data_IF_590712689148
#
_entry.id   IF_590712689148
#
_cell.length_a   1.000
_cell.length_b   1.000
_cell.length_c   1.000
_cell.angle_alpha   90.00
_cell.angle_beta   90.00
_cell.angle_gamma   90.00
#
_symmetry.space_group_name_H-M   'P 1'
#
loop_
_entity.id
_entity.type
_entity.pdbx_description
1 polymer ?
#
# COMPACT_ATOMS: atom_id res chain seq x y z
N UNK A 1 18.72 -8.62 -9.08
CA UNK A 1 18.65 -9.17 -7.68
C UNK A 1 19.54 -10.67 -7.39
N UNK A 2 20.25 -10.38 -6.91
CA UNK A 2 21.49 -11.13 -6.04
C UNK A 2 20.94 -11.46 -4.94
N UNK A 3 19.89 -12.45 -4.76
CA UNK A 3 19.88 -13.60 -3.20
C UNK A 3 21.74 -13.61 -2.93
N UNK A 4 22.10 -12.84 -1.93
CA UNK A 4 22.80 -12.98 -0.77
C UNK A 4 22.69 -12.86 0.83
N UNK A 5 22.19 -13.40 1.63
CA UNK A 5 22.95 -14.58 2.36
C UNK A 5 21.89 -15.06 3.12
N UNK A 6 21.72 -16.60 3.11
CA UNK A 6 21.28 -17.23 4.32
C UNK A 6 22.45 -18.30 5.11
N UNK A 7 23.40 -17.76 4.91
CA UNK A 7 24.58 -18.74 5.47
C UNK A 7 25.41 -18.24 6.45
N UNK A 8 25.17 -16.82 6.68
CA UNK A 8 26.07 -16.31 7.80
C UNK A 8 25.18 -16.48 9.51
N UNK A 9 26.26 -16.67 10.39
CA UNK A 9 25.40 -16.86 11.45
C UNK A 9 25.67 -15.55 12.16
N UNK A 10 24.43 -15.97 13.17
CA UNK A 10 24.40 -14.86 14.20
C UNK A 10 25.40 -14.06 14.89
N UNK A 11 26.35 -14.86 15.21
CA UNK A 11 27.44 -14.68 15.82
C UNK A 11 28.95 -13.67 14.55
N UNK A 12 28.48 -14.14 13.27
CA UNK A 12 29.05 -13.66 12.27
C UNK A 12 28.41 -11.73 12.01
N UNK A 13 27.25 -11.98 12.05
CA UNK A 13 26.89 -10.71 12.03
C UNK A 13 26.95 -9.88 13.19
N UNK A 14 27.43 -9.94 14.02
CA UNK A 14 26.85 -8.81 15.41
C UNK A 14 28.67 -8.72 15.50
N UNK A 15 29.15 -10.05 14.91
CA UNK A 15 31.02 -9.40 14.61
C UNK A 15 30.87 -8.19 14.13
N UNK A 16 30.09 -7.64 13.48
CA UNK A 16 30.71 -6.66 12.03
C UNK A 16 29.99 -5.40 12.80
N UNK A 17 30.85 -4.20 13.20
CA UNK A 17 30.54 -3.56 13.67
C UNK A 17 29.26 -2.60 13.27
N UNK A 18 29.49 -2.33 11.46
CA UNK A 18 28.49 -1.57 11.16
C UNK A 18 27.21 -2.09 11.07
N UNK A 19 26.92 -3.76 11.17
CA UNK A 19 25.49 -4.31 11.47
C UNK A 19 25.39 -4.06 13.09
N UNK A 20 25.92 -4.03 13.86
CA UNK A 20 25.66 -3.66 15.36
C UNK A 20 25.16 -2.07 15.61
N UNK A 21 25.39 -1.26 14.23
CA UNK A 21 25.17 -0.09 14.66
C UNK A 21 23.94 0.49 14.00
N UNK A 22 23.76 -0.67 13.09
CA UNK A 22 22.18 -0.92 12.52
C UNK A 22 20.91 -1.37 13.16
N UNK A 23 21.18 -2.25 14.11
CA UNK A 23 20.73 -3.04 15.22
C UNK A 23 20.54 -2.11 16.10
N UNK A 24 21.14 -0.94 16.73
CA UNK A 24 20.91 0.35 17.41
C UNK A 24 20.39 1.40 17.21
N UNK A 25 20.32 1.22 15.99
CA UNK A 25 19.59 2.40 15.09
C UNK A 25 18.01 1.98 15.05
N UNK A 26 17.83 0.56 14.42
CA UNK A 26 16.10 0.02 14.76
C UNK A 26 16.16 0.14 16.58
N UNK A 27 16.54 -0.24 17.15
CA UNK A 27 16.35 -0.55 18.61
C UNK A 27 15.83 0.82 18.99
N UNK A 28 16.50 1.94 18.51
CA UNK A 28 16.23 3.11 18.85
C UNK A 28 15.11 4.06 18.43
N UNK A 29 14.49 3.88 17.25
CA UNK A 29 13.49 3.98 16.61
C UNK A 29 12.12 2.74 17.61
N UNK A 30 12.59 1.94 17.83
CA UNK A 30 11.66 1.24 18.65
C UNK A 30 11.06 2.00 19.79
N UNK A 31 12.46 2.79 20.69
CA UNK A 31 12.00 3.28 21.58
C UNK A 31 11.49 4.79 21.44
N UNK A 32 12.07 5.36 20.52
CA UNK A 32 11.08 6.44 19.93
C UNK A 32 9.63 6.60 19.54
N UNK A 33 9.26 5.22 19.04
CA UNK A 33 7.80 5.13 18.88
C UNK A 33 7.10 5.23 20.59
N UNK A 34 7.39 4.29 21.06
CA UNK A 34 6.83 3.94 22.81
C UNK A 34 7.15 5.34 22.83
N UNK A 35 7.50 6.42 23.48
CA UNK A 35 7.71 8.08 23.45
C UNK A 35 6.65 8.52 23.00
N UNK A 36 6.12 8.24 21.43
CA UNK A 36 5.53 9.26 20.97
C UNK A 36 4.29 8.82 21.16
N UNK A 37 3.78 7.40 21.13
CA UNK A 37 2.62 6.77 21.19
C UNK A 37 1.80 8.06 22.39
N UNK A 38 1.91 7.95 23.26
CA UNK A 38 1.06 8.76 24.28
C UNK A 38 1.19 9.84 24.37
N UNK A 39 1.83 10.61 23.00
CA UNK A 39 1.70 12.05 23.19
C UNK A 39 0.93 12.44 21.97
N UNK A 40 1.04 10.73 20.53
CA UNK A 40 0.09 11.37 19.82
C UNK A 40 -1.31 10.78 20.11
N UNK A 41 -1.48 10.25 21.14
CA UNK A 41 -2.58 9.87 21.67
C UNK A 41 -2.92 11.28 22.25
N UNK A 42 -2.42 11.86 23.12
CA UNK A 42 -3.10 13.54 23.74
C UNK A 42 -3.09 14.40 22.80
N UNK A 43 -2.69 14.47 21.86
CA UNK A 43 -1.93 15.73 20.71
C UNK A 43 -4.10 15.42 19.70
N UNK A 44 -3.86 13.78 19.83
CA UNK A 44 -5.09 13.63 19.68
C UNK A 44 -6.62 14.28 19.88
N UNK A 45 -6.67 13.81 21.06
CA UNK A 45 -7.56 13.97 21.71
C UNK A 45 -7.58 15.94 21.71
N UNK A 46 -6.63 16.22 21.68
CA UNK A 46 -6.76 17.73 22.25
C UNK A 46 -6.77 18.51 20.71
N UNK A 47 -7.05 18.01 19.24
CA UNK A 47 -6.76 18.08 18.12
C UNK A 47 -8.62 17.94 18.20
N UNK A 48 -8.92 16.70 18.36
CA UNK A 48 -10.23 16.44 18.33
C UNK A 48 -11.70 17.16 19.01
N UNK A 49 -11.18 18.01 20.49
CA UNK A 49 -11.47 18.91 21.28
C UNK A 49 -12.00 20.23 20.17
N UNK A 50 -10.64 20.40 19.49
CA UNK A 50 -10.82 21.09 18.74
C UNK A 50 -11.50 21.36 17.78
N UNK A 51 -11.68 20.57 16.37
CA UNK A 51 -12.92 20.42 15.65
C UNK A 51 -13.87 20.48 16.10
N UNK A 52 -14.28 19.77 17.32
CA UNK A 52 -15.46 19.52 17.83
C UNK A 52 -15.94 20.90 18.35
N UNK A 53 -15.27 21.40 19.24
CA UNK A 53 -15.62 22.92 19.54
C UNK A 53 -16.09 23.66 18.70
N UNK A 54 -14.95 23.74 17.47
CA UNK A 54 -15.05 24.60 16.30
C UNK A 54 -15.91 24.21 15.20
N UNK A 55 -16.82 23.21 14.90
CA UNK A 55 -18.17 22.32 14.36
C UNK A 55 -18.91 22.38 14.64
N UNK A 56 -19.08 22.52 16.38
CA UNK A 56 -20.11 21.65 16.94
C UNK A 56 -20.68 20.66 16.61
N UNK A 57 -19.87 19.61 16.14
CA UNK A 57 -20.12 18.24 16.21
C UNK A 57 -20.69 17.73 17.01
N UNK A 58 -21.93 17.12 16.28
CA UNK A 58 -22.76 16.36 17.25
C UNK A 58 -22.82 14.89 16.69
N UNK A 59 -23.35 13.75 17.68
CA UNK A 59 -22.86 12.48 16.88
C UNK A 59 -23.74 12.29 15.53
N UNK A 60 -23.22 11.65 14.49
CA UNK A 60 -23.36 11.08 13.36
C UNK A 60 -23.36 9.85 12.88
N UNK A 61 -24.36 8.75 13.57
CA UNK A 61 -24.33 7.71 12.94
C UNK A 61 -25.02 7.16 11.43
N UNK A 62 -24.98 7.71 11.11
CA UNK A 62 -25.55 7.47 9.52
C UNK A 62 -24.38 7.93 8.08
N UNK A 63 -22.91 8.20 8.01
CA UNK A 63 -22.68 8.91 7.45
C UNK A 63 -21.29 8.15 7.18
N UNK A 64 -21.37 6.85 6.35
CA UNK A 64 -20.48 5.71 6.13
C UNK A 64 -19.72 5.71 4.85
N UNK A 65 -19.55 6.78 3.76
CA UNK A 65 -18.77 7.48 3.39
C UNK A 65 -18.32 8.74 2.62
N UNK A 66 -17.61 9.20 2.46
CA UNK A 66 -16.75 10.58 2.47
C UNK A 66 -17.77 11.78 1.64
N UNK A 67 -17.89 10.85 0.64
CA UNK A 67 -18.62 11.37 -0.74
C UNK A 67 -20.26 11.44 -0.59
N UNK A 68 -20.68 10.66 0.49
CA UNK A 68 -22.12 10.98 1.11
C UNK A 68 -22.20 11.36 2.70
N UNK A 69 -21.83 12.50 2.81
CA UNK A 69 -21.67 13.36 4.43
C UNK A 69 -23.30 14.34 4.61
N UNK A 70 -23.57 14.11 5.57
CA UNK A 70 -24.67 15.14 5.66
C UNK A 70 -23.88 16.32 6.10
N UNK A 71 -24.36 17.52 6.73
CA UNK A 71 -24.43 18.90 6.38
C UNK A 71 -23.24 18.85 8.01
N UNK A 72 -23.26 17.85 9.23
CA UNK A 72 -22.36 18.07 9.74
C UNK A 72 -20.88 17.44 9.92
N UNK A 73 -21.16 16.11 9.23
CA UNK A 73 -19.70 15.63 8.72
C UNK A 73 -19.12 16.26 7.49
N UNK A 74 -19.57 17.04 6.54
CA UNK A 74 -18.86 17.93 5.95
C UNK A 74 -18.36 18.55 6.60
N UNK A 75 -18.69 19.83 7.85
CA UNK A 75 -18.16 20.80 8.52
C UNK A 75 -16.75 19.95 9.14
N UNK A 76 -16.84 18.95 9.54
CA UNK A 76 -15.49 17.89 10.19
C UNK A 76 -14.76 18.09 9.13
N UNK A 77 -14.91 17.04 8.02
CA UNK A 77 -14.34 17.06 6.65
C UNK A 77 -13.41 18.18 6.34
N UNK A 78 -14.23 19.69 6.64
CA UNK A 78 -13.38 20.64 6.02
C UNK A 78 -12.81 21.39 6.92
N UNK A 79 -12.50 21.18 8.05
CA UNK A 79 -11.90 21.59 9.52
C UNK A 79 -10.50 20.93 9.05
N UNK A 80 -10.85 19.26 8.97
CA UNK A 80 -9.57 18.55 8.98
C UNK A 80 -8.48 18.42 8.05
N UNK A 81 -9.73 18.91 6.34
CA UNK A 81 -8.64 19.79 5.16
C UNK A 81 -8.03 21.14 5.28
N UNK A 82 -8.35 21.57 6.02
CA UNK A 82 -8.02 23.16 6.61
C UNK A 82 -6.94 23.12 7.61
N UNK A 83 -6.80 21.98 8.48
CA UNK A 83 -5.87 21.78 9.27
C UNK A 83 -5.14 20.85 8.74
N UNK A 84 -4.90 19.89 7.63
CA UNK A 84 -4.25 19.27 6.54
C UNK A 84 -2.60 20.61 5.96
N UNK A 85 -1.09 19.82 6.17
CA UNK A 85 -0.46 20.56 5.64
C UNK A 85 0.00 20.64 3.75
N UNK A 86 -0.27 19.34 3.79
CA UNK A 86 0.89 19.55 2.26
C UNK A 86 0.10 18.57 1.26
N UNK A 87 -0.88 17.68 2.04
CA UNK A 87 -1.54 16.33 0.58
C UNK A 87 -3.48 16.61 1.11
N UNK A 88 -3.93 16.09 0.38
CA UNK A 88 -5.67 15.73 0.54
C UNK A 88 -5.10 14.59 2.06
N UNK A 89 -6.25 14.86 2.61
CA UNK A 89 -6.48 13.67 3.89
C UNK A 89 -6.43 12.37 3.81
N UNK A 90 -5.85 11.76 4.24
CA UNK A 90 -6.30 10.24 3.90
C UNK A 90 -7.25 9.56 4.49
N UNK A 91 -8.85 9.80 3.52
CA UNK A 91 -9.34 9.52 3.83
C UNK A 91 -10.17 7.88 3.23
N UNK A 92 -8.97 7.47 3.48
CA UNK A 92 -9.06 5.94 3.08
C UNK A 92 -9.11 5.32 4.80
N UNK A 93 -8.20 5.72 5.78
CA UNK A 93 -8.14 5.23 6.45
C UNK A 93 -9.16 5.60 7.86
N UNK A 94 -10.12 6.41 7.56
CA UNK A 94 -11.10 6.77 8.48
C UNK A 94 -12.32 6.45 8.25
N UNK A 95 -13.39 6.52 9.36
CA UNK A 95 -15.05 6.34 8.73
C UNK A 95 -15.36 7.25 9.90
N UNK A 96 -16.26 8.31 9.03
CA UNK A 96 -17.05 9.22 9.20
C UNK A 96 -18.22 8.64 10.48
N UNK A 97 -18.43 7.40 10.09
CA UNK A 97 -19.68 7.14 11.21
C UNK A 97 -19.03 7.11 12.88
N UNK A 98 -17.39 6.66 12.48
CA UNK A 98 -17.17 6.89 14.17
C UNK A 98 -16.55 8.12 14.46
N UNK A 99 -16.48 8.96 13.84
CA UNK A 99 -15.90 10.65 14.08
C UNK A 99 -16.21 11.11 15.32
N UNK A 100 -17.58 10.58 15.58
CA UNK A 100 -18.12 11.46 17.19
C UNK A 100 -19.14 10.50 18.15
N UNK A 101 -19.43 9.21 17.67
CA UNK A 101 -19.80 7.93 17.97
C UNK A 101 -19.29 7.05 18.63
N UNK A 102 -17.78 7.16 18.82
CA UNK A 102 -17.02 5.99 18.77
C UNK A 102 -15.88 6.41 20.11
N UNK A 103 -15.22 5.68 21.47
CA UNK A 103 -14.58 5.68 22.26
C UNK A 103 -13.36 6.22 21.29
N UNK A 104 -12.96 5.71 20.40
CA UNK A 104 -11.79 6.28 20.28
C UNK A 104 -11.93 7.36 18.67
N UNK A 105 -12.89 8.20 18.91
CA UNK A 105 -13.37 8.17 18.01
C UNK A 105 -11.79 10.21 17.41
N UNK A 106 -11.60 10.34 18.49
CA UNK A 106 -10.22 10.88 18.12
C UNK A 106 -9.26 10.46 16.78
N UNK A 107 -8.98 9.11 17.12
CA UNK A 107 -8.37 8.44 16.02
C UNK A 107 -8.51 8.12 14.71
N UNK A 108 -10.56 8.17 14.67
CA UNK A 108 -10.73 8.76 13.04
C UNK A 108 -9.95 9.44 12.72
N UNK A 109 -10.18 10.67 13.31
CA UNK A 109 -10.28 12.16 12.91
C UNK A 109 -8.31 12.21 12.57
N UNK A 110 -7.27 11.47 13.41
CA UNK A 110 -5.92 11.75 13.28
C UNK A 110 -5.39 11.08 12.52
N UNK A 111 -5.94 9.58 11.92
CA UNK A 111 -5.89 8.75 11.20
C UNK A 111 -5.70 9.62 9.69
N UNK A 112 -6.93 10.75 9.19
CA UNK A 112 -6.50 11.25 8.01
C UNK A 112 -5.32 12.23 7.82
N UNK A 113 -4.06 12.07 8.67
CA UNK A 113 -3.20 12.96 9.00
C UNK A 113 -1.76 11.63 8.70
N UNK A 114 -2.39 10.53 8.55
CA UNK A 114 -1.02 9.53 8.57
C UNK A 114 -1.23 8.61 7.29
N UNK A 115 -0.27 7.77 6.89
CA UNK A 115 0.01 7.08 5.62
C UNK A 115 -0.82 6.08 5.59
N UNK A 116 -1.58 5.64 4.47
CA UNK A 116 -2.32 4.51 4.27
C UNK A 116 -2.25 3.35 5.33
N UNK A 117 -3.21 2.33 5.78
CA UNK A 117 -3.17 0.72 6.22
C UNK A 117 -3.53 1.03 7.72
N UNK A 118 -3.56 2.43 8.15
CA UNK A 118 -3.80 2.39 9.96
C UNK A 118 -4.97 1.99 10.60
N UNK A 119 -5.19 0.67 10.65
CA UNK A 119 -6.38 -0.05 11.00
C UNK A 119 -6.75 0.30 12.41
N UNK A 120 -5.75 -0.05 13.32
CA UNK A 120 -5.57 0.02 15.13
C UNK A 120 -4.84 1.05 15.38
N UNK A 121 -4.94 1.76 16.72
CA UNK A 121 -3.98 2.41 17.42
C UNK A 121 -2.71 1.70 17.80
N UNK A 122 -3.14 0.40 18.07
CA UNK A 122 -1.61 -0.02 18.69
C UNK A 122 -1.02 -1.35 17.65
N UNK A 123 -1.51 -0.38 16.49
CA UNK A 123 -0.60 -1.06 15.22
C UNK A 123 0.40 0.19 14.55
N UNK A 124 -0.10 1.68 15.02
CA UNK A 124 0.79 2.18 14.53
C UNK A 124 1.62 2.10 14.47
N UNK A 125 2.86 2.41 13.05
CA UNK A 125 4.26 2.22 13.11
C UNK A 125 4.81 3.53 13.59
N UNK A 126 5.99 3.98 13.84
CA UNK A 126 6.19 5.08 14.12
C UNK A 126 6.28 5.88 13.04
N UNK A 127 6.02 5.53 11.52
CA UNK A 127 5.69 6.51 10.16
C UNK A 127 4.46 6.70 10.37
N UNK A 128 3.70 6.28 11.45
CA UNK A 128 2.28 7.06 11.22
C UNK A 128 2.02 8.10 12.15
N UNK A 129 2.63 7.92 13.43
CA UNK A 129 2.78 9.19 14.03
C UNK A 129 3.42 10.25 13.94
N UNK A 130 4.80 9.97 13.34
CA UNK A 130 5.42 11.11 12.50
C UNK A 130 4.76 11.70 11.34
N UNK A 131 3.82 10.99 10.52
CA UNK A 131 2.86 11.46 9.60
C UNK A 131 2.36 12.36 10.22
N UNK A 132 1.24 12.03 11.36
CA UNK A 132 0.94 13.08 11.81
C UNK A 132 1.33 13.99 12.38
N UNK A 133 2.05 14.08 12.91
CA UNK A 133 2.65 15.58 13.20
C UNK A 133 3.42 16.58 11.69
N UNK A 134 3.81 15.86 10.86
CA UNK A 134 4.12 16.33 10.03
C UNK A 134 3.23 17.05 8.83
N UNK A 135 1.98 16.37 9.12
CA UNK A 135 0.76 16.85 7.89
C UNK A 135 -0.16 17.33 8.65
N UNK A 136 -0.46 17.32 9.75
CA UNK A 136 -1.27 18.34 10.67
C UNK A 136 -0.95 19.41 11.36
N UNK A 137 -1.44 20.86 10.60
CA UNK A 137 -0.79 22.36 11.37
C UNK A 137 -1.13 22.62 12.44
N UNK A 138 -2.33 21.42 13.31
CA UNK A 138 -2.11 21.76 14.92
C UNK A 138 -0.79 22.33 15.48
N UNK A 139 -0.03 21.35 14.35
CA UNK A 139 1.38 21.31 15.50
C UNK A 139 2.35 22.34 14.70
N UNK A 140 1.81 23.34 13.71
CA UNK A 140 2.43 24.20 13.58
C UNK A 140 1.89 25.80 13.86
N UNK A 141 3.01 25.87 14.81
CA UNK A 141 3.29 27.56 15.09
C UNK A 141 4.47 28.18 14.77
N UNK A 142 3.84 29.72 14.84
CA UNK A 142 4.81 30.52 13.93
C UNK A 142 6.60 30.17 14.08
N UNK A 143 7.30 30.49 13.68
CA UNK A 143 8.39 30.37 13.31
C UNK A 143 9.51 30.75 14.20
N UNK A 144 9.37 31.40 15.51
CA UNK A 144 9.70 31.35 16.99
C UNK A 144 10.09 30.68 17.19
N UNK A 145 9.34 29.57 17.31
CA UNK A 145 9.79 28.75 19.01
C UNK A 145 10.39 27.27 18.01
N UNK A 146 10.59 27.58 17.03
CA UNK A 146 11.14 25.74 16.34
C UNK A 146 9.67 24.91 15.87
N UNK A 147 10.44 24.05 15.02
CA UNK A 147 9.32 23.13 14.04
C UNK A 147 9.41 21.48 14.29
N UNK A 148 8.67 21.38 15.25
CA UNK A 148 8.41 20.08 15.85
C UNK A 148 8.22 19.19 14.31
N UNK A 149 7.65 19.29 13.38
CA UNK A 149 7.10 18.76 12.19
C UNK A 149 8.52 18.95 11.30
N UNK A 150 9.25 19.76 11.46
CA UNK A 150 11.05 19.51 10.73
C UNK A 150 11.80 18.35 11.33
N UNK A 151 11.53 18.38 12.87
CA UNK A 151 12.53 17.54 13.56
C UNK A 151 11.65 15.89 13.38
N UNK A 152 10.74 15.96 13.04
CA UNK A 152 9.74 14.89 13.08
C UNK A 152 10.26 14.37 11.16
N UNK A 153 10.07 15.43 10.58
CA UNK A 153 10.23 14.78 8.81
C UNK A 153 11.97 14.50 8.75
N UNK A 154 12.31 15.53 9.26
CA UNK A 154 14.16 14.65 9.99
C UNK A 154 14.16 13.27 10.18
N UNK A 155 13.63 12.74 10.99
CA UNK A 155 13.29 11.69 12.06
C UNK A 155 12.79 10.94 10.88
N UNK A 156 11.52 10.71 10.13
CA UNK A 156 10.86 10.15 9.26
C UNK A 156 11.95 9.76 7.91
N UNK A 157 12.94 10.85 7.49
CA UNK A 157 13.89 10.34 6.42
C UNK A 157 15.21 9.44 6.78
N UNK A 158 15.08 9.45 8.47
CA UNK A 158 16.05 8.50 9.21
C UNK A 158 15.64 7.50 8.90
N UNK A 159 14.23 6.87 9.52
CA UNK A 159 13.59 5.80 9.65
C UNK A 159 13.60 5.13 8.28
N UNK A 160 13.49 6.00 7.06
CA UNK A 160 13.52 5.39 6.01
C UNK A 160 14.79 4.95 5.37
N UNK A 161 15.77 5.68 6.03
CA UNK A 161 17.37 5.02 5.08
C UNK A 161 18.04 3.85 6.22
N UNK A 162 17.35 3.95 7.45
CA UNK A 162 17.70 2.76 8.58
C UNK A 162 16.93 1.22 7.90
N UNK A 163 15.15 1.45 7.63
CA UNK A 163 14.84 0.29 7.43
C UNK A 163 15.13 -0.10 5.91
N UNK A 164 15.50 1.09 5.25
CA UNK A 164 15.59 0.20 3.72
C UNK A 164 16.47 0.37 2.96
N UNK A 165 17.69 0.12 3.97
CA UNK A 165 18.98 -0.45 3.73
C UNK A 165 19.09 -1.66 3.70
N UNK A 166 18.94 -1.84 2.53
CA UNK A 166 19.28 -3.95 2.18
C UNK A 166 20.63 -4.35 3.17
N UNK A 167 21.55 -3.60 3.13
CA UNK A 167 22.83 -4.07 3.49
C UNK A 167 23.15 -4.14 5.13
N UNK A 168 21.98 -3.64 5.74
CA UNK A 168 21.83 -3.43 6.88
C UNK A 168 23.08 -3.11 7.72
N UNK A 169 23.67 -2.29 7.38
CA UNK A 169 25.15 -1.69 7.65
C UNK A 169 24.77 -0.23 7.78
N UNK A 170 25.07 0.48 8.63
CA UNK A 170 25.23 1.67 8.93
C UNK A 170 26.61 2.40 9.55
N UNK A 171 26.83 3.76 9.39
CA UNK A 171 28.01 3.91 9.83
C UNK A 171 27.88 5.01 10.74
N UNK A 172 29.13 5.27 11.92
CA UNK A 172 29.39 6.06 12.99
C UNK A 172 28.77 7.46 13.03
N UNK A 173 29.01 7.96 11.79
CA UNK A 173 27.93 9.06 11.83
C UNK A 173 26.97 9.06 11.29
N UNK A 174 26.47 8.23 10.66
CA UNK A 174 24.35 7.83 10.08
C UNK A 174 24.16 7.77 11.60
N UNK A 175 24.50 6.76 12.09
CA UNK A 175 24.16 6.37 13.93
C UNK A 175 24.04 7.53 14.68
N UNK A 176 24.87 8.27 14.66
CA UNK A 176 25.29 9.86 15.33
C UNK A 176 24.13 11.01 15.18
N UNK A 177 23.82 11.31 13.66
CA UNK A 177 23.07 11.70 12.97
C UNK A 177 21.57 11.07 13.13
N UNK A 178 21.34 10.04 13.24
CA UNK A 178 20.20 9.16 13.23
C UNK A 178 19.60 9.36 14.75
N UNK A 179 20.22 8.97 15.65
CA UNK A 179 19.72 9.24 17.09
C UNK A 179 19.80 10.79 17.39
N UNK A 180 20.49 11.66 17.45
CA UNK A 180 20.87 12.99 16.86
C UNK A 180 19.37 13.69 16.95
N UNK A 181 18.70 13.25 15.74
CA UNK A 181 17.52 14.09 15.28
C UNK A 181 16.58 13.54 16.19
N UNK A 182 16.67 11.94 16.72
CA UNK A 182 15.48 11.15 17.41
C UNK A 182 15.24 12.32 18.69
N UNK A 183 16.84 12.21 19.33
CA UNK A 183 16.78 12.45 20.78
C UNK A 183 16.28 14.23 20.74
N UNK A 184 16.57 15.29 19.43
CA UNK A 184 15.93 16.18 19.56
C UNK A 184 14.36 16.59 19.36
N UNK A 185 14.10 15.18 18.70
CA UNK A 185 12.49 15.52 18.74
C UNK A 185 11.95 15.08 20.06
N UNK A 186 12.52 14.32 20.74
CA UNK A 186 11.83 13.67 22.26
C UNK A 186 12.19 14.97 23.11
N UNK A 187 12.65 15.62 22.82
CA UNK A 187 12.93 17.10 23.34
C UNK A 187 12.89 18.35 23.29
N UNK A 188 11.71 18.19 22.23
CA UNK A 188 10.95 19.59 21.91
C UNK A 188 10.29 20.04 22.73
N UNK A 189 10.22 20.99 22.90
CA UNK A 189 9.82 21.88 24.12
C UNK A 189 8.53 22.85 23.29
N UNK A 190 8.11 22.62 22.12
CA UNK A 190 7.08 23.70 21.26
C UNK A 190 5.76 23.37 21.30
N UNK A 191 5.21 24.11 21.94
CA UNK A 191 3.51 23.96 22.30
C UNK A 191 3.02 24.43 20.78
N UNK A 192 1.69 23.19 20.52
CA UNK A 192 0.68 22.86 21.50
C UNK A 192 1.42 20.90 21.32
N UNK A 193 2.66 20.90 20.81
CA UNK A 193 3.09 19.81 20.35
C UNK A 193 4.07 19.54 21.80
N UNK A 194 4.59 19.95 22.92
CA UNK A 194 5.45 19.95 23.57
C UNK A 194 5.63 18.26 24.09
N UNK A 195 6.81 17.62 23.41
CA UNK A 195 7.45 16.54 24.12
C UNK A 195 8.03 15.92 25.35
N UNK A 196 8.73 17.29 25.61
CA UNK A 196 9.55 17.51 26.53
C UNK A 196 9.03 17.30 27.92
N UNK A 197 9.07 16.79 29.15
CA UNK A 197 8.35 16.34 30.03
C UNK A 197 7.15 15.66 29.87
N UNK A 198 7.15 14.81 28.76
CA UNK A 198 6.13 12.93 29.02
C UNK A 198 7.10 12.46 29.54
N UNK A 199 6.52 10.98 30.74
CA UNK A 199 7.19 10.82 31.01
C UNK A 199 7.61 9.74 30.47
N UNK A 200 6.84 9.07 29.39
CA UNK A 200 7.17 8.37 28.23
C UNK A 200 8.29 8.93 27.29
N UNK A 201 8.40 9.76 26.70
CA UNK A 201 9.19 10.81 26.27
C UNK A 201 10.59 10.63 26.63
N UNK A 202 11.11 11.07 28.11
CA UNK A 202 11.66 10.95 28.56
C UNK A 202 12.36 9.61 29.09
N UNK A 203 11.49 8.47 29.00
CA UNK A 203 11.88 6.67 29.54
C UNK A 203 12.78 6.66 27.97
N UNK A 204 11.84 6.83 26.39
CA UNK A 204 12.50 6.42 25.29
C UNK A 204 14.00 7.34 25.14
N UNK A 205 14.44 8.52 26.13
CA UNK A 205 15.56 9.29 25.82
C UNK A 205 16.57 8.53 26.71
N UNK A 206 16.11 8.05 27.91
CA UNK A 206 17.18 7.00 28.47
C UNK A 206 17.56 5.92 27.89
N UNK A 207 16.96 5.50 27.22
CA UNK A 207 17.10 3.93 27.23
C UNK A 207 17.54 4.50 25.55
N UNK A 208 17.40 4.90 24.90
CA UNK A 208 18.08 5.65 23.38
C UNK A 208 19.49 6.03 24.12
N UNK A 209 19.65 6.68 25.27
CA UNK A 209 21.30 7.20 26.05
C UNK A 209 21.89 5.85 25.96
N UNK A 210 21.06 4.90 26.72
CA UNK A 210 21.56 4.01 27.25
C UNK A 210 22.14 2.70 26.15
N UNK A 211 21.89 2.67 24.88
CA UNK A 211 22.00 1.47 24.24
C UNK A 211 23.01 2.34 23.44
N UNK A 212 23.20 3.90 23.45
CA UNK A 212 24.52 4.46 22.62
C UNK A 212 25.97 4.64 23.21
N UNK A 213 25.48 3.50 24.49
CA UNK A 213 26.98 3.49 25.43
C UNK A 213 28.19 2.70 25.04
N UNK A 214 28.99 2.54 24.97
CA UNK A 214 30.07 2.28 24.53
C UNK A 214 29.71 0.70 24.99
N UNK A 215 29.33 0.62 25.96
CA UNK A 215 29.97 -0.77 26.77
C UNK A 215 28.51 -1.96 26.42
N UNK A 216 27.34 -0.86 25.80
CA UNK A 216 26.01 -1.52 25.47
C UNK A 216 26.11 -3.35 24.70
N UNK A 217 25.89 -4.46 25.13
CA UNK A 217 26.25 -5.43 24.55
C UNK A 217 24.52 -5.47 24.14
N UNK A 218 24.46 -6.04 22.64
CA UNK A 218 23.57 -6.68 21.84
C UNK A 218 23.41 -7.63 22.21
N UNK A 219 22.33 -7.92 22.94
CA UNK A 219 21.70 -9.76 23.19
C UNK A 219 20.99 -10.48 21.69
N UNK A 220 21.26 -11.86 21.44
CA UNK A 220 20.58 -12.54 20.51
C UNK A 220 19.73 -12.16 20.13
N UNK A 221 18.49 -12.43 21.71
CA UNK A 221 16.88 -11.77 21.76
C UNK A 221 16.77 -10.35 20.97
N UNK A 222 18.01 -9.10 21.52
CA UNK A 222 17.41 -8.03 21.14
C UNK A 222 17.67 -7.87 19.46
N UNK A 223 18.70 -8.44 18.22
CA UNK A 223 18.52 -9.08 17.18
C UNK A 223 17.01 -9.34 15.91
N UNK A 224 16.92 -10.63 17.56
CA UNK A 224 15.85 -11.48 16.83
C UNK A 224 14.34 -10.17 16.73
N UNK A 225 14.31 -9.49 17.72
CA UNK A 225 13.41 -8.58 18.31
C UNK A 225 13.36 -7.55 17.11
N UNK A 226 14.61 -7.08 16.50
CA UNK A 226 14.90 -5.85 15.69
C UNK A 226 14.88 -6.45 14.45
N UNK A 227 15.51 -7.20 14.21
CA UNK A 227 14.70 -8.44 12.76
C UNK A 227 13.16 -8.25 12.76
N UNK A 228 12.52 -8.80 13.49
CA UNK A 228 10.87 -9.04 13.60
C UNK A 228 10.17 -7.67 13.36
N UNK A 229 10.61 -6.95 14.14
CA UNK A 229 10.25 -5.35 13.93
C UNK A 229 10.67 -4.86 12.19
N UNK A 230 11.81 -5.30 12.16
CA UNK A 230 12.10 -4.61 10.50
C UNK A 230 11.03 -5.39 9.70
N UNK A 231 11.13 -6.78 9.78
CA UNK A 231 10.20 -7.33 8.66
C UNK A 231 8.54 -7.31 8.79
N UNK A 232 8.06 -7.46 9.52
CA UNK A 232 6.89 -7.08 10.40
C UNK A 232 6.59 -5.48 9.53
N UNK A 233 7.43 -4.59 9.72
CA UNK A 233 7.41 -3.07 8.66
C UNK A 233 7.05 -3.65 7.19
N UNK A 234 7.76 -3.78 6.78
CA UNK A 234 8.60 -4.41 5.66
C UNK A 234 7.64 -4.97 4.86
N UNK A 235 6.86 -5.88 5.81
CA UNK A 235 5.60 -6.33 5.33
C UNK A 235 4.40 -5.78 5.38
N UNK A 236 4.00 -5.02 6.32
CA UNK A 236 2.78 -4.10 6.62
C UNK A 236 2.89 -2.98 5.37
N UNK A 237 3.87 -2.60 5.01
CA UNK A 237 4.21 -1.83 3.67
C UNK A 237 3.80 -2.20 2.55
N UNK A 238 4.27 -4.10 1.99
CA UNK A 238 3.94 -4.13 1.32
C UNK A 238 2.75 -4.24 0.95
N UNK A 239 1.82 -4.82 2.12
CA UNK A 239 0.67 -5.57 1.88
C UNK A 239 -0.50 -3.79 2.03
N UNK A 240 0.30 -2.68 2.43
CA UNK A 240 -0.28 -1.39 2.12
C UNK A 240 -0.31 -0.90 0.31
N UNK A 241 0.69 -1.47 -0.26
CA UNK A 241 0.68 -1.18 -1.50
C UNK A 241 -0.06 -2.20 -2.62
N UNK A 242 -0.36 -3.52 -1.86
CA UNK A 242 -1.35 -4.48 -2.23
C UNK A 242 -2.77 -3.91 -2.40
N UNK A 243 -3.21 -3.36 -1.28
CA UNK A 243 -4.23 -2.95 -0.99
C UNK A 243 -4.55 -1.89 -2.19
N UNK A 244 -3.64 -0.84 -2.68
CA UNK A 244 -3.52 0.35 -2.92
C UNK A 244 -3.93 -0.25 -4.38
N UNK A 245 -3.03 -1.11 -4.97
CA UNK A 245 -3.36 -1.81 -6.37
C UNK A 245 -4.28 -1.46 -6.52
N UNK A 246 -4.89 -3.24 -5.71
CA UNK A 246 -6.50 -3.66 -5.78
C UNK A 246 -7.04 -2.16 -5.41
N UNK A 247 -7.33 -0.93 -4.91
CA UNK A 247 -8.10 -0.31 -5.15
C UNK A 247 -8.05 0.14 -6.46
N UNK A 248 -6.53 0.41 -6.92
CA UNK A 248 -6.69 1.07 -8.52
C UNK A 248 -7.10 -0.12 -9.38
N UNK A 249 -7.17 -0.84 -9.01
CA UNK A 249 -7.43 -2.25 -10.04
C UNK A 249 -9.52 -1.72 -10.23
N UNK A 250 -10.18 -1.92 -8.99
CA UNK A 250 -11.03 -2.10 -8.66
C UNK A 250 -11.85 -0.99 -9.75
N UNK A 251 -11.14 0.41 -9.30
CA UNK A 251 -11.58 1.50 -10.18
C UNK A 251 -11.19 1.62 -11.72
N UNK A 252 -10.30 0.84 -11.90
CA UNK A 252 -10.02 0.88 -13.36
C UNK A 252 -11.21 -0.24 -13.94
N UNK A 253 -11.99 -1.03 -13.13
CA UNK A 253 -12.94 -2.18 -13.77
C UNK A 253 -14.36 -1.42 -13.64
N UNK A 254 -14.36 -0.44 -12.74
CA UNK A 254 -16.08 -0.07 -12.47
C UNK A 254 -16.14 1.06 -13.83
N UNK A 255 -14.65 2.09 -14.25
CA UNK A 255 -14.51 2.59 -15.11
C UNK A 255 -14.78 1.68 -16.62
N UNK A 256 -14.64 0.83 -16.44
CA UNK A 256 -14.80 -0.12 -17.83
C UNK A 256 -15.61 -0.37 -18.12
N UNK A 257 -16.90 -1.20 -17.20
CA UNK A 257 -18.13 -1.24 -16.94
C UNK A 257 -19.05 -0.40 -17.20
N UNK A 258 -18.88 1.28 -16.85
CA UNK A 258 -19.50 2.42 -17.24
C UNK A 258 -18.98 2.70 -19.08
N UNK A 259 -18.12 2.64 -19.22
CA UNK A 259 -17.86 2.35 -20.98
C UNK A 259 -18.44 1.63 -21.65
N UNK A 260 -18.16 -0.01 -20.88
CA UNK A 260 -19.31 -1.00 -21.83
C UNK A 260 -20.74 -0.62 -21.85
N UNK A 261 -21.52 0.00 -20.83
CA UNK A 261 -22.76 -0.02 -20.89
C UNK A 261 -23.30 1.50 -21.81
N UNK A 262 -22.09 2.39 -21.81
CA UNK A 262 -22.30 3.47 -23.23
C UNK A 262 -21.99 3.20 -24.40
N UNK A 263 -20.79 1.97 -24.58
CA UNK A 263 -21.18 1.41 -25.77
C UNK A 263 -22.45 0.29 -26.20
N UNK A 264 -22.94 -0.45 -25.26
CA UNK A 264 -24.08 -1.06 -25.30
C UNK A 264 -25.04 -0.21 -26.21
N UNK A 265 -25.26 0.66 -25.24
CA UNK A 265 -26.06 1.72 -25.64
C UNK A 265 -26.40 2.49 -26.86
N UNK A 266 -25.37 2.79 -27.32
CA UNK A 266 -25.03 3.51 -28.45
C UNK A 266 -24.83 2.76 -29.77
N UNK A 267 -24.68 0.88 -29.54
CA UNK A 267 -24.92 -0.15 -30.44
C UNK A 267 -26.83 -0.57 -30.68
N UNK A 268 -27.16 -0.19 -29.50
CA UNK A 268 -28.67 -0.33 -29.62
C UNK A 268 -29.34 1.44 -30.31
N UNK A 269 -28.88 1.81 -30.10
CA UNK A 269 -29.32 3.46 -30.58
C UNK A 269 -29.22 3.32 -32.55
N UNK A 270 -27.71 2.80 -32.66
CA UNK A 270 -27.46 2.71 -33.98
C UNK A 270 -28.26 1.44 -34.91
N UNK A 271 -28.76 0.49 -33.62
CA UNK A 271 -29.55 -1.01 -34.19
C UNK A 271 -30.99 -0.16 -34.89
N UNK A 272 -31.62 0.31 -33.77
CA UNK A 272 -32.60 1.45 -33.96
C UNK A 272 -32.83 1.89 -35.66
N UNK A 273 -31.60 3.08 -35.05
CA UNK A 273 -31.43 3.30 -36.70
C UNK A 273 -31.15 2.94 -38.12
N UNK A 274 -30.92 1.52 -38.06
CA UNK A 274 -30.34 0.39 -39.03
C UNK A 274 -31.49 -0.10 -39.43
N UNK A 275 -32.48 -0.15 -38.25
CA UNK A 275 -33.56 -1.04 -38.58
C UNK A 275 -35.00 -0.20 -39.67
N UNK A 276 -34.63 1.26 -39.35
CA UNK A 276 -35.34 1.81 -39.72
C UNK A 276 -35.02 2.77 -41.09
N UNK A 277 -34.08 2.17 -41.88
CA UNK A 277 -33.24 2.84 -43.31
C UNK A 277 -32.93 1.58 -44.18
N UNK A 278 -33.04 0.35 -43.34
CA UNK A 278 -32.76 -0.64 -44.48
C UNK A 278 -33.45 -1.27 -45.17
N UNK A 279 -34.25 -1.18 -46.56
CA UNK A 279 -35.34 -1.84 -47.23
C UNK A 279 -34.74 -3.53 -47.84
N UNK A 280 -36.13 -3.78 -46.41
CA UNK A 280 -36.10 -5.67 -45.89
C UNK A 280 -35.67 -6.61 -47.43
N UNK A 281 -36.11 -6.04 -48.48
CA UNK A 281 -35.77 -6.61 -49.55
C UNK A 281 -34.59 -7.02 -50.44
N UNK A 282 -33.42 -6.65 -49.74
CA UNK A 282 -32.18 -5.98 -50.14
C UNK A 282 -31.30 -7.12 -49.16
N UNK A 283 -31.87 -6.92 -47.91
CA UNK A 283 -31.03 -7.78 -46.77
C UNK A 283 -31.37 -9.29 -46.91
N UNK A 284 -32.46 -9.81 -47.23
CA UNK A 284 -33.13 -11.12 -47.79
C UNK A 284 -32.38 -11.46 -48.43
N UNK A 285 -32.29 -11.03 -49.36
CA UNK A 285 -31.20 -11.55 -50.86
C UNK A 285 -30.19 -11.97 -50.76
N UNK A 286 -29.30 -10.72 -49.48
CA UNK A 286 -27.90 -11.04 -49.30
C UNK A 286 -27.59 -12.09 -48.20
N UNK A 287 -28.69 -12.69 -47.16
CA UNK A 287 -28.77 -13.55 -46.31
C UNK A 287 -28.82 -14.94 -47.39
N UNK A 288 -29.64 -15.29 -48.15
CA UNK A 288 -29.78 -16.28 -49.13
C UNK A 288 -28.47 -16.39 -49.66
N UNK A 289 -28.06 -15.39 -50.67
CA UNK A 289 -26.99 -16.04 -51.01
C UNK A 289 -25.68 -16.56 -50.32
N UNK A 290 -25.58 -15.77 -48.87
CA UNK A 290 -24.63 -16.78 -47.92
C UNK A 290 -24.89 -18.10 -47.72
N UNK A 291 -26.20 -18.32 -47.01
CA UNK A 291 -26.74 -19.27 -47.14
C UNK A 291 -26.05 -20.05 -48.23
N UNK A 292 -26.59 -20.27 -49.44
CA UNK A 292 -25.86 -21.01 -50.52
C UNK A 292 -24.52 -21.57 -50.33
N UNK A 293 -23.61 -20.03 -50.47
CA UNK A 293 -22.20 -20.42 -49.89
C UNK A 293 -21.94 -21.34 -49.08
N UNK A 294 -22.32 -21.63 -48.17
CA UNK A 294 -21.97 -21.94 -46.59
C UNK A 294 -22.07 -23.12 -47.19
N UNK A 295 -23.87 -24.19 -47.31
CA UNK A 295 -23.69 -25.67 -48.51
C UNK A 295 -22.98 -25.70 -49.23
N UNK A 296 -22.34 -25.02 -50.40
CA UNK A 296 -21.50 -25.28 -51.23
C UNK A 296 -19.73 -25.63 -50.59
N UNK A 297 -19.69 -25.04 -49.52
CA UNK A 297 -18.43 -25.20 -48.60
C UNK A 297 -18.35 -26.24 -47.87
N UNK A 298 -19.69 -26.48 -46.79
CA UNK A 298 -19.94 -27.92 -46.43
C UNK A 298 -19.38 -28.97 -47.16
N UNK A 299 -20.30 -28.90 -48.41
CA UNK A 299 -19.87 -30.08 -49.39
C UNK A 299 -18.80 -30.89 -49.93
N UNK A 300 -17.55 -29.62 -50.08
CA UNK A 300 -16.20 -29.41 -50.27
C UNK A 300 -15.37 -29.90 -48.81
N UNK A 301 -15.92 -29.89 -48.01
CA UNK A 301 -15.00 -29.78 -46.88
C UNK A 301 -15.66 -31.78 -46.30
N UNK A 302 -16.99 -32.12 -46.73
CA UNK A 302 -16.75 -33.87 -46.90
C UNK A 302 -16.28 -34.76 -47.70
N UNK A 303 -16.10 -33.77 -48.83
CA UNK A 303 -14.92 -34.52 -49.98
C UNK A 303 -13.85 -34.63 -49.45
N UNK A 304 -13.00 -33.54 -49.08
CA UNK A 304 -11.85 -33.46 -48.63
C UNK A 304 -11.45 -34.68 -47.06
N UNK A 305 -12.55 -34.73 -46.32
CA UNK A 305 -12.58 -35.79 -44.83
C UNK A 305 -12.24 -36.99 -46.03
N UNK A 306 -13.69 -37.70 -46.82
CA UNK A 306 -13.29 -38.71 -47.69
C UNK A 306 -12.12 -39.04 -48.54
N UNK A 307 -11.74 -37.69 -48.90
CA UNK A 307 -9.84 -37.95 -49.82
C UNK A 307 -8.88 -38.17 -48.79
N UNK A 308 -8.72 -37.80 -47.49
CA UNK A 308 -8.09 -37.69 -45.98
C UNK A 308 -8.17 -39.31 -45.48
N UNK A 309 -8.89 -40.07 -45.34
CA UNK A 309 -9.78 -41.09 -44.93
C UNK A 309 -8.81 -42.20 -46.11
N UNK A 310 -8.84 -41.63 -47.30
CA UNK A 310 -8.94 -42.93 -48.92
C UNK A 310 -7.14 -43.15 -48.21
N UNK A 311 -6.24 -41.51 -48.34
CA UNK A 311 -5.26 -41.80 -48.32
C UNK A 311 -4.22 -42.28 -46.86
N UNK A 312 -5.17 -42.67 -45.87
CA UNK A 312 -5.10 -43.34 -44.78
C UNK A 312 -5.18 -44.55 -44.71
N UNK A 313 -5.73 -45.13 -45.52
CA UNK A 313 -5.86 -46.61 -46.00
C UNK A 313 -4.84 -47.20 -46.78
N UNK A 314 -4.07 -46.00 -47.47
CA UNK A 314 -2.87 -46.36 -48.57
C UNK A 314 -1.78 -46.32 -47.64
N UNK A 315 -1.61 -45.60 -46.84
CA UNK A 315 -0.52 -45.83 -45.87
C UNK A 315 -0.16 -46.40 -44.76
N UNK A 316 -0.97 -47.23 -44.15
CA UNK A 316 -0.84 -48.43 -43.39
C UNK A 316 0.11 -49.73 -43.85
N UNK A 317 -0.12 -49.86 -45.53
CA UNK A 317 0.78 -51.22 -45.63
C UNK A 317 2.64 -50.23 -46.01
N UNK A 318 2.70 -49.08 -46.18
CA UNK A 318 3.82 -48.85 -46.41
C UNK A 318 4.78 -48.20 -45.15
N UNK A 319 4.07 -48.80 -43.81
CA UNK A 319 4.78 -48.82 -42.65
C UNK A 319 5.53 -49.85 -42.43
N UNK A 320 4.97 -51.20 -42.95
CA UNK A 320 4.96 -53.03 -43.02
C UNK A 320 6.29 -52.52 -43.83
N UNK A 321 6.29 -52.17 -45.29
CA UNK A 321 7.54 -52.42 -46.10
C UNK A 321 8.21 -51.58 -45.07
N UNK A 322 8.62 -49.79 -45.00
CA UNK A 322 9.42 -49.19 -44.19
C UNK A 322 10.31 -50.57 -43.28
N UNK A 323 9.69 -50.59 -42.41
CA UNK A 323 9.99 -51.71 -40.81
C UNK A 323 10.67 -52.88 -41.68
N UNK A 324 10.68 -53.63 -42.58
CA UNK A 324 10.86 -55.39 -43.55
C UNK A 324 12.37 -54.56 -43.47
N UNK A 325 12.12 -53.33 -44.27
CA UNK A 325 13.52 -53.40 -45.18
C UNK A 325 14.83 -52.83 -44.09
N UNK A 326 14.32 -51.72 -43.44
CA UNK A 326 15.13 -51.03 -42.58
C UNK A 326 16.43 -52.45 -41.90
N UNK A 327 16.22 -53.54 -41.44
CA UNK A 327 17.57 -54.71 -41.02
C UNK A 327 18.24 -55.18 -42.11
N UNK A 328 17.73 -54.77 -43.40
CA UNK A 328 18.56 -54.81 -44.58
C UNK A 328 19.36 -53.95 -45.14
N UNK A 329 19.50 -52.46 -44.82
CA UNK A 329 20.11 -51.66 -45.31
C UNK A 329 20.99 -51.21 -44.17
N UNK A 330 20.49 -52.26 -42.53
CA UNK A 330 21.94 -52.02 -41.31
C UNK A 330 22.93 -53.01 -41.44
N UNK A 331 22.62 -54.00 -42.56
CA UNK A 331 23.68 -54.99 -42.60
C UNK A 331 24.67 -54.94 -43.68
N UNK A 332 24.75 -53.90 -44.48
CA UNK A 332 24.97 -53.56 -45.74
C UNK A 332 25.63 -51.95 -45.39
#
# INVERSE_FOLDING_TARGET
>A
MQANTLDETLEQRLAKPDYKRWVKAVMCLNYLKEGLEQFAQKASEELYADIVYTTKATPCGKCKEIQYLCSLCKRTKHEIEKRHSFSTPCWKNTDPEKWSDSPNCHWYISKCYMNVGQNSVKDFDISALLNFIINCKWFQMSSLYGNIQSNAQKVLENRNAIIHNAGQNISESDLSSYTGNMLKLLKDDTPPGKLKGFRESDTAQHRINKILEVYFVITPDDEINVRLAAHEKEIGELQTAIQKDHIDFKTRLNNQDSVNCNVTKNIEELRTDVMHKVDTSTFLKSVEAIDQNVQALNVRVEEGERRHEALQKIGKPWKLVVQMVKPIIELA
#
